data_IF_539216642691
#
_entry.id   IF_539216642691
#
_cell.length_a   1.000
_cell.length_b   1.000
_cell.length_c   1.000
_cell.angle_alpha   90.00
_cell.angle_beta   90.00
_cell.angle_gamma   90.00
#
_symmetry.space_group_name_H-M   'P 1'
#
loop_
_entity.id
_entity.type
_entity.pdbx_description
1 polymer ?
#
# COMPACT_ATOMS: atom_id res chain seq x y z
N UNK A 1 -1.65 3.04 16.50
CA UNK A 1 -0.60 1.60 17.17
C UNK A 1 0.36 2.03 16.30
N UNK A 2 1.76 1.22 16.69
CA UNK A 2 2.42 0.53 15.47
C UNK A 2 2.38 -0.15 14.53
N UNK A 3 2.89 -0.09 13.30
CA UNK A 3 2.75 -0.92 12.26
C UNK A 3 3.62 -2.25 12.86
N UNK A 4 2.68 -3.64 12.84
CA UNK A 4 3.79 -4.80 12.84
C UNK A 4 4.40 -5.15 12.02
N UNK A 5 5.44 -5.20 11.44
CA UNK A 5 6.45 -5.58 10.24
C UNK A 5 6.35 -6.94 10.51
N UNK A 6 5.91 -7.96 11.24
CA UNK A 6 5.89 -9.17 11.48
C UNK A 6 5.09 -9.94 10.67
N UNK A 7 3.85 -9.26 10.38
CA UNK A 7 3.12 -9.07 9.18
C UNK A 7 3.09 -9.45 7.66
N UNK A 8 4.53 -8.77 7.38
CA UNK A 8 4.80 -8.33 6.27
C UNK A 8 5.63 -10.00 5.80
N UNK A 9 5.95 -10.38 4.64
CA UNK A 9 6.40 -11.79 3.92
C UNK A 9 7.91 -11.68 4.29
N UNK A 10 8.47 -12.41 4.55
CA UNK A 10 9.64 -12.63 5.42
C UNK A 10 10.86 -11.84 4.57
N UNK A 11 10.65 -11.84 3.24
CA UNK A 11 11.85 -11.72 1.89
C UNK A 11 11.55 -10.10 2.20
N UNK A 12 10.56 -9.28 2.57
CA UNK A 12 10.29 -8.12 2.27
C UNK A 12 11.04 -7.61 3.53
N UNK A 13 10.90 -8.29 4.91
CA UNK A 13 10.73 -7.23 5.88
C UNK A 13 12.40 -7.55 6.39
N UNK A 14 12.94 -8.04 6.34
CA UNK A 14 14.82 -7.61 6.54
C UNK A 14 14.86 -6.37 5.35
N UNK A 15 14.61 -6.24 4.56
CA UNK A 15 14.97 -5.07 3.28
C UNK A 15 14.50 -3.82 3.71
N UNK A 16 13.06 -3.77 4.37
CA UNK A 16 12.27 -2.63 5.01
C UNK A 16 13.24 -2.15 6.32
N UNK A 17 13.71 -2.85 6.91
CA UNK A 17 14.04 -2.75 8.37
C UNK A 17 15.00 -2.16 8.18
N UNK A 18 16.17 -2.50 7.12
CA UNK A 18 17.46 -2.12 6.19
C UNK A 18 17.24 -0.65 6.00
N UNK A 19 15.87 -0.92 5.39
CA UNK A 19 16.11 0.41 4.62
C UNK A 19 15.56 1.71 5.73
N UNK A 20 15.08 1.42 6.37
CA UNK A 20 14.51 2.65 7.59
C UNK A 20 16.11 2.93 8.20
N UNK A 21 16.67 1.44 8.87
CA UNK A 21 18.12 2.35 8.79
C UNK A 21 18.88 2.67 8.24
N UNK A 22 19.21 2.27 7.25
CA UNK A 22 19.97 3.25 5.82
C UNK A 22 19.66 4.84 6.37
N UNK A 23 18.13 5.04 6.22
CA UNK A 23 17.41 6.36 6.60
C UNK A 23 18.20 7.13 7.35
N UNK A 24 18.10 6.37 8.37
CA UNK A 24 18.46 6.81 9.56
C UNK A 24 20.04 7.19 10.11
N UNK A 25 20.95 6.31 9.06
CA UNK A 25 22.51 6.70 8.68
C UNK A 25 22.88 8.43 7.73
N UNK A 26 22.06 8.70 7.19
CA UNK A 26 21.66 9.80 6.90
C UNK A 26 21.12 11.01 7.31
N UNK A 27 21.01 10.96 8.80
CA UNK A 27 19.97 11.71 9.55
C UNK A 27 18.28 11.81 9.21
N UNK A 28 17.69 10.81 8.58
CA UNK A 28 16.38 10.66 8.12
C UNK A 28 15.66 9.74 9.22
N UNK A 29 14.83 10.54 9.99
CA UNK A 29 14.07 9.18 10.16
C UNK A 29 12.97 8.90 9.72
N UNK A 30 12.16 7.87 9.63
CA UNK A 30 11.51 7.45 8.98
C UNK A 30 10.53 6.20 9.55
N UNK A 31 9.33 6.28 9.45
CA UNK A 31 8.63 5.45 10.44
C UNK A 31 7.50 5.06 9.81
N UNK A 32 7.35 3.63 10.08
CA UNK A 32 6.20 2.86 9.76
C UNK A 32 4.60 3.53 9.89
N UNK A 33 3.80 3.20 8.60
CA UNK A 33 2.62 3.92 8.41
C UNK A 33 1.56 3.26 8.04
N UNK A 34 1.56 2.14 7.46
CA UNK A 34 1.10 0.93 6.88
C UNK A 34 1.98 0.08 6.40
N UNK A 35 1.66 -1.27 7.00
CA UNK A 35 2.08 -2.69 6.19
C UNK A 35 1.10 -3.16 5.48
N UNK A 36 0.73 -4.47 6.40
CA UNK A 36 -0.20 -5.50 5.86
C UNK A 36 -1.52 -4.96 6.26
N UNK A 37 -2.59 -5.13 5.42
CA UNK A 37 -3.98 -4.25 4.90
C UNK A 37 -4.70 -5.72 4.78
N UNK A 38 -6.12 -5.67 5.32
CA UNK A 38 -6.41 -7.12 5.11
C UNK A 38 -7.87 -6.55 3.60
N UNK A 39 -8.26 -7.67 2.98
CA UNK A 39 -8.77 -7.19 1.61
C UNK A 39 -10.44 -6.26 2.02
N UNK A 40 -10.25 -6.87 3.39
CA UNK A 40 -11.87 -5.87 3.95
C UNK A 40 -11.67 -4.07 4.38
N UNK A 41 -10.20 -4.07 4.71
CA UNK A 41 -10.25 -2.62 4.94
C UNK A 41 -9.97 -1.59 3.66
N UNK A 42 -9.40 -2.50 2.41
CA UNK A 42 -9.40 -1.97 0.82
C UNK A 42 -10.45 -1.88 0.76
N UNK A 43 -11.22 -2.70 0.96
CA UNK A 43 -12.88 -2.82 0.37
C UNK A 43 -13.26 -1.22 1.27
N UNK A 44 -13.04 -0.64 2.76
CA UNK A 44 -13.20 0.28 3.39
C UNK A 44 -12.71 1.32 2.38
N UNK A 45 -11.42 1.60 2.28
CA UNK A 45 -10.78 2.37 1.39
C UNK A 45 -11.48 2.91 -0.24
N UNK A 46 -12.07 1.81 -0.59
CA UNK A 46 -12.20 1.74 -1.90
C UNK A 46 -13.26 2.27 -1.96
N UNK A 47 -14.91 2.30 -1.18
CA UNK A 47 -16.02 2.63 -1.11
C UNK A 47 -15.88 3.96 -0.63
N UNK A 48 -14.53 4.73 -0.11
CA UNK A 48 -14.78 5.48 0.26
C UNK A 48 -15.04 6.80 -1.19
N UNK A 49 -15.93 8.01 -1.14
CA UNK A 49 -16.64 9.17 -2.47
C UNK A 49 -17.39 8.27 -3.86
N UNK A 50 -17.61 7.13 -3.44
CA UNK A 50 -17.94 6.11 -4.23
C UNK A 50 -19.98 6.27 -4.14
N UNK A 51 -20.09 6.42 -5.44
CA UNK A 51 -21.75 5.95 -5.35
C UNK A 51 -22.39 4.78 -5.27
N UNK A 52 -23.76 4.52 -4.98
CA UNK A 52 -24.12 3.11 -4.23
C UNK A 52 -24.25 2.26 -5.74
N UNK A 53 -24.29 3.37 -6.76
CA UNK A 53 -24.40 2.68 -8.15
C UNK A 53 -23.13 2.00 -8.87
N UNK A 54 -22.34 2.63 -8.33
CA UNK A 54 -20.69 2.32 -9.16
C UNK A 54 -20.12 1.00 -7.97
N UNK A 55 -20.72 1.17 -6.97
CA UNK A 55 -20.41 -0.05 -5.54
C UNK A 55 -20.86 -1.34 -6.25
N UNK A 56 -22.43 -1.49 -6.84
CA UNK A 56 -23.01 -2.43 -7.17
C UNK A 56 -22.67 -2.95 -8.29
N UNK A 57 -22.54 -1.57 -9.14
CA UNK A 57 -21.88 -2.02 -10.80
C UNK A 57 -20.69 -3.11 -10.30
N UNK A 58 -19.52 -2.74 -9.95
CA UNK A 58 -18.22 -2.99 -8.88
C UNK A 58 -18.44 -4.68 -8.73
N UNK A 59 -19.44 -4.15 -7.77
CA UNK A 59 -19.35 -5.95 -7.10
C UNK A 59 -20.45 -7.01 -8.49
N UNK A 60 -20.84 -6.57 -8.63
CA UNK A 60 -21.43 -7.55 -10.10
C UNK A 60 -20.54 -7.68 -11.27
N UNK A 61 -19.83 -6.95 -11.88
CA UNK A 61 -18.53 -6.84 -12.38
C UNK A 61 -17.62 -8.36 -11.95
N UNK A 62 -17.38 -8.41 -10.75
CA UNK A 62 -16.43 -9.42 -9.78
C UNK A 62 -17.07 -10.74 -10.26
N UNK A 63 -18.52 -10.98 -9.50
CA UNK A 63 -18.81 -12.07 -9.79
C UNK A 63 -19.27 -12.26 -11.01
N UNK A 64 -19.11 -11.65 -11.78
CA UNK A 64 -19.13 -12.43 -13.30
C UNK A 64 -18.04 -12.45 -13.49
N UNK A 65 -16.98 -12.19 -13.02
CA UNK A 65 -15.88 -12.77 -13.50
C UNK A 65 -15.38 -13.96 -12.96
N UNK A 66 -16.12 -14.06 -11.82
CA UNK A 66 -16.02 -15.56 -11.10
C UNK A 66 -15.03 -15.05 -9.53
N UNK A 67 -14.54 -13.63 -9.22
CA UNK A 67 -13.73 -13.18 -7.77
C UNK A 67 -14.80 -12.82 -7.05
N UNK A 68 -15.73 -14.26 -6.38
CA UNK A 68 -16.87 -14.17 -5.30
C UNK A 68 -16.05 -13.66 -4.25
N UNK A 69 -15.22 -13.72 -3.64
CA UNK A 69 -14.51 -13.46 -2.57
C UNK A 69 -14.07 -11.92 -2.86
N UNK A 70 -13.72 -11.36 -3.40
CA UNK A 70 -13.49 -10.28 -3.55
C UNK A 70 -15.14 -9.20 -3.98
N UNK A 71 -15.82 -9.68 -4.34
CA UNK A 71 -17.22 -9.37 -4.33
C UNK A 71 -17.64 -8.85 -2.79
N UNK A 72 -17.52 -10.02 -2.17
CA UNK A 72 -17.79 -10.59 -0.86
C UNK A 72 -17.10 -9.33 0.22
N UNK A 73 -16.25 -9.41 -0.39
CA UNK A 73 -14.95 -8.25 0.51
C UNK A 73 -15.95 -6.92 0.82
N UNK A 74 -16.51 -6.31 -0.90
CA UNK A 74 -17.06 -5.00 -1.33
C UNK A 74 -17.83 -4.74 -0.45
N UNK A 75 -19.33 -6.11 -0.65
CA UNK A 75 -20.71 -6.28 0.53
C UNK A 75 -20.72 -6.17 1.74
N UNK A 76 -19.58 -6.50 2.37
CA UNK A 76 -19.74 -6.69 3.56
C UNK A 76 -18.96 -5.85 4.54
N UNK A 77 -18.46 -4.88 4.20
CA UNK A 77 -17.71 -3.46 4.77
C UNK A 77 -19.03 -2.60 5.16
N UNK A 78 -20.04 -2.75 4.23
CA UNK A 78 -20.79 -1.55 4.27
C UNK A 78 -20.62 -0.13 3.94
N UNK A 79 -21.45 0.83 3.75
CA UNK A 79 -21.25 2.15 3.68
C UNK A 79 -20.17 2.73 4.10
N UNK A 80 -19.37 3.62 3.67
CA UNK A 80 -18.23 4.45 3.54
C UNK A 80 -18.22 5.65 3.22
N UNK A 81 -17.89 6.56 4.24
CA UNK A 81 -17.70 7.97 3.70
C UNK A 81 -16.31 8.51 3.97
N UNK A 82 -16.23 9.92 2.62
CA UNK A 82 -14.75 10.39 2.97
C UNK A 82 -14.16 10.83 1.86
N UNK A 83 -13.22 11.67 1.56
CA UNK A 83 -12.28 11.87 0.72
C UNK A 83 -11.86 10.57 -0.61
N UNK A 84 -12.00 10.72 -1.70
CA UNK A 84 -11.16 9.45 -2.24
C UNK A 84 -9.83 9.08 -2.10
N UNK A 85 -9.36 8.11 -1.82
CA UNK A 85 -8.57 7.49 -0.89
C UNK A 85 -7.51 6.60 -2.06
N UNK A 86 -8.18 5.60 -3.07
CA UNK A 86 -7.67 5.31 -3.26
C UNK A 86 -8.30 4.33 -4.56
N UNK A 87 -8.13 3.56 -6.22
CA UNK A 87 -8.62 3.18 -6.51
C UNK A 87 -7.97 1.56 -7.04
N UNK A 88 -7.25 1.29 -5.95
CA UNK A 88 -7.37 -0.38 -6.26
C UNK A 88 -8.25 -1.37 -5.36
N UNK A 89 -8.72 -1.85 -5.56
CA UNK A 89 -9.71 -2.84 -5.38
C UNK A 89 -9.34 -3.64 -4.50
N UNK A 90 -9.98 -4.56 -3.37
CA UNK A 90 -9.28 -5.37 -2.33
C UNK A 90 -8.35 -6.68 -3.34
N UNK A 91 -7.43 -6.72 -2.80
CA UNK A 91 -6.12 -7.89 -4.22
C UNK A 91 -5.58 -6.68 -4.52
N UNK A 92 -5.87 -5.97 -4.96
CA UNK A 92 -5.29 -5.21 -5.91
C UNK A 92 -4.19 -4.08 -5.40
N UNK A 93 -3.53 -4.57 -4.22
CA UNK A 93 -2.82 -3.80 -3.87
C UNK A 93 -1.14 -4.39 -2.90
N UNK A 94 -0.24 -4.52 -3.11
CA UNK A 94 0.81 -5.19 -2.75
C UNK A 94 1.04 -5.22 -1.19
N UNK A 95 0.13 -4.42 -0.45
CA UNK A 95 -0.52 -4.08 1.19
C UNK A 95 -1.12 -5.70 1.35
N UNK A 96 -1.94 -6.42 0.90
CA UNK A 96 -2.91 -7.21 0.60
C UNK A 96 -1.70 -8.74 0.77
N UNK A 97 -0.92 -8.23 0.33
CA UNK A 97 -0.20 -9.78 -0.58
C UNK A 97 0.84 -9.23 0.70
N UNK A 98 1.05 -8.60 1.71
CA UNK A 98 2.56 -8.54 2.87
C UNK A 98 4.22 -7.90 2.30
N UNK A 99 3.77 -7.09 0.81
CA UNK A 99 4.67 -7.21 0.20
C UNK A 99 5.31 -5.40 -0.25
N UNK A 100 4.17 -4.87 0.85
CA UNK A 100 4.71 -3.23 0.49
C UNK A 100 4.50 -2.69 2.40
N UNK A 101 5.08 -1.37 2.03
CA UNK A 101 5.35 -0.35 3.85
C UNK A 101 5.42 0.99 3.34
N UNK A 102 3.91 1.44 3.72
CA UNK A 102 4.60 2.95 3.75
C UNK A 102 5.02 3.60 4.72
N UNK A 103 6.08 4.56 5.05
CA UNK A 103 6.55 4.67 5.86
C UNK A 103 6.01 6.68 5.70
N UNK A 104 5.91 7.38 6.86
CA UNK A 104 6.03 8.46 7.09
C UNK A 104 7.35 9.53 7.94
N UNK A 105 7.87 10.85 7.05
CA UNK A 105 8.96 11.17 7.81
C UNK A 105 8.55 11.66 9.25
N UNK A 106 9.82 11.91 10.03
CA UNK A 106 9.48 12.67 11.23
C UNK A 106 10.76 13.81 11.32
N UNK A 107 10.29 14.85 11.91
CA UNK A 107 10.98 15.52 12.07
C UNK A 107 10.36 16.65 13.38
N UNK A 108 11.78 16.85 14.43
CA UNK A 108 11.00 17.02 15.44
C UNK A 108 9.89 16.51 16.52
N UNK A 109 10.19 14.85 16.05
CA UNK A 109 9.14 14.32 16.80
C UNK A 109 7.78 14.19 16.24
N UNK A 110 7.79 15.16 15.07
CA UNK A 110 6.23 14.71 14.53
C UNK A 110 6.59 14.13 12.87
N UNK A 111 4.98 14.07 12.70
CA UNK A 111 4.90 13.18 11.04
C UNK A 111 5.13 14.83 10.43
N UNK A 112 6.07 14.78 9.38
CA UNK A 112 6.40 15.86 8.31
C UNK A 112 5.64 14.84 6.72
N UNK A 113 4.75 15.77 6.10
CA UNK A 113 4.34 14.94 4.75
C UNK A 113 4.73 15.89 3.60
N UNK A 114 5.17 16.88 3.81
CA UNK A 114 6.25 17.73 2.92
C UNK A 114 7.09 16.59 1.89
N UNK A 115 6.89 16.98 0.82
CA UNK A 115 7.95 16.09 0.13
C UNK A 115 8.75 17.26 -1.25
N UNK A 116 8.86 18.50 -0.78
CA UNK A 116 9.26 19.68 -0.85
C UNK A 116 10.54 20.47 0.10
N UNK A 117 10.01 20.23 1.16
CA UNK A 117 10.60 21.09 2.87
C UNK A 117 12.06 19.74 2.26
N UNK A 118 13.09 20.66 3.00
CA UNK A 118 14.16 20.29 3.58
C UNK A 118 14.75 20.68 4.91
N UNK A 119 15.36 19.69 5.52
CA UNK A 119 15.67 19.40 6.83
C UNK A 119 17.43 19.13 6.59
N UNK A 120 18.41 20.31 6.92
CA UNK A 120 19.59 19.50 6.90
C UNK A 120 20.26 19.42 5.38
N UNK A 121 19.40 20.13 4.54
CA UNK A 121 19.43 19.88 3.01
C UNK A 121 18.89 18.81 2.22
N UNK A 122 18.42 17.76 3.06
CA UNK A 122 17.71 16.48 2.83
C UNK A 122 15.76 16.77 2.78
N UNK A 123 15.41 16.16 1.96
CA UNK A 123 13.89 15.81 2.39
C UNK A 123 14.13 14.27 2.53
N UNK A 124 13.25 14.00 3.61
CA UNK A 124 13.24 12.44 3.86
C UNK A 124 12.88 11.59 3.05
N UNK A 125 11.50 11.70 2.34
CA UNK A 125 10.83 10.98 0.89
C UNK A 125 11.56 10.64 0.13
N UNK A 126 12.43 11.41 -0.19
CA UNK A 126 13.40 11.59 -1.60
C UNK A 126 14.89 10.74 -0.83
N UNK A 127 15.46 11.02 0.38
CA UNK A 127 15.90 10.03 0.90
C UNK A 127 15.45 8.14 1.11
N UNK A 128 14.10 8.63 1.39
CA UNK A 128 13.25 6.74 1.87
C UNK A 128 13.49 6.22 0.24
N UNK A 129 13.24 7.00 -1.23
CA UNK A 129 12.90 6.41 -2.16
C UNK A 129 14.32 6.17 -2.77
N UNK A 130 15.70 6.58 -2.81
CA UNK A 130 16.97 6.54 -3.23
C UNK A 130 17.42 5.40 -2.25
N UNK A 131 17.35 5.29 -1.26
CA UNK A 131 17.77 4.28 -0.44
C UNK A 131 16.91 2.53 -0.40
N UNK A 132 15.73 2.93 -0.91
CA UNK A 132 14.88 2.14 -1.47
C UNK A 132 15.47 1.01 -2.48
N UNK A 133 15.59 1.52 -3.51
CA UNK A 133 16.24 1.38 -4.77
C UNK A 133 17.63 0.78 -4.91
N UNK A 134 18.41 1.37 -4.07
CA UNK A 134 19.52 0.48 -3.42
C UNK A 134 19.57 -0.63 -2.75
N UNK A 135 18.06 -1.24 -2.00
CA UNK A 135 17.94 -2.08 -1.85
C UNK A 135 17.22 -3.25 -2.85
N UNK A 136 16.97 -2.75 -4.13
CA UNK A 136 16.35 -3.26 -5.05
C UNK A 136 14.35 -3.25 -5.15
N UNK A 137 14.26 -2.54 -4.33
CA UNK A 137 12.65 -2.06 -3.71
C UNK A 137 12.14 -1.24 -5.27
N UNK A 138 10.94 -1.49 -5.14
CA UNK A 138 10.03 -0.07 -5.82
C UNK A 138 9.38 1.05 -5.25
N UNK A 139 10.22 2.17 -5.62
CA UNK A 139 9.68 3.59 -4.87
C UNK A 139 8.96 3.96 -5.30
N UNK A 140 7.34 4.60 -4.82
CA UNK A 140 6.49 4.78 -5.28
C UNK A 140 6.44 6.61 -5.24
N UNK A 141 7.55 7.29 -4.56
CA UNK A 141 8.32 8.64 -5.33
C UNK A 141 8.48 8.77 -6.63
N UNK A 142 9.16 7.22 -6.91
CA UNK A 142 9.75 7.05 -8.33
C UNK A 142 8.69 7.46 -9.61
N UNK A 143 7.41 6.64 -9.49
CA UNK A 143 6.30 6.45 -10.54
C UNK A 143 6.51 7.50 -11.33
N UNK A 144 6.32 7.11 -12.27
CA UNK A 144 5.98 8.48 -13.83
C UNK A 144 4.42 8.99 -13.17
N UNK A 145 3.56 8.76 -13.13
CA UNK A 145 2.02 9.16 -13.07
C UNK A 145 2.37 9.64 -11.78
N UNK A 146 1.31 8.77 -11.20
CA UNK A 146 0.95 9.08 -9.51
C UNK A 146 2.10 9.23 -8.74
N UNK A 147 2.53 9.86 -7.75
CA UNK A 147 4.25 9.62 -6.99
C UNK A 147 3.43 9.54 -6.25
N UNK A 148 3.68 8.41 -5.08
CA UNK A 148 3.19 7.87 -3.72
C UNK A 148 5.03 8.27 -3.05
N UNK A 149 4.98 9.25 -2.46
CA UNK A 149 6.53 9.03 -1.80
C UNK A 149 6.61 8.01 -0.29
N UNK A 150 5.49 8.25 0.14
CA UNK A 150 5.33 7.02 1.49
C UNK A 150 5.96 5.49 0.90
N UNK A 151 5.49 5.00 -0.10
CA UNK A 151 5.16 3.69 -0.52
C UNK A 151 6.15 3.20 -0.50
N UNK A 152 6.56 2.03 -0.39
CA UNK A 152 7.86 1.15 -1.10
C UNK A 152 6.75 -0.05 -1.70
N UNK A 153 7.81 -1.20 -1.97
CA UNK A 153 6.95 -2.31 -2.38
C UNK A 153 8.41 -3.47 -2.99
N UNK A 154 7.93 -4.65 -2.70
CA UNK A 154 9.09 -5.69 -3.49
C UNK A 154 9.15 -5.98 -5.12
N UNK A 155 7.60 -6.00 -5.49
CA UNK A 155 7.45 -6.20 -7.05
C UNK A 155 7.60 -4.68 -8.06
N UNK A 156 8.19 -4.97 -8.75
CA UNK A 156 8.44 -4.33 -9.68
C UNK A 156 6.86 -3.46 -10.59
N UNK A 157 6.19 -4.60 -10.64
CA UNK A 157 4.81 -4.46 -11.04
C UNK A 157 3.50 -3.79 -10.56
N UNK A 158 3.13 -2.15 -10.60
CA UNK A 158 2.68 -1.41 -9.84
C UNK A 158 1.20 -2.02 -9.23
N UNK A 159 0.74 -2.92 -9.73
CA UNK A 159 -0.05 -3.81 -8.81
C UNK A 159 -0.29 -5.15 -9.40
N UNK A 160 -1.11 -6.10 -8.53
CA UNK A 160 -0.93 -7.51 -8.63
C UNK A 160 -1.84 -7.70 -10.11
N UNK A 161 -2.69 -7.02 -9.88
CA UNK A 161 -3.65 -6.94 -11.24
C UNK A 161 -2.09 -6.63 -12.71
N UNK A 162 -1.72 -6.87 -12.74
CA UNK A 162 -0.65 -6.64 -13.99
C UNK A 162 0.33 -7.79 -14.55
N UNK A 163 0.32 -8.66 -13.53
CA UNK A 163 1.05 -10.08 -13.31
C UNK A 163 0.11 -11.21 -13.06
N UNK A 164 -1.24 -11.42 -12.46
CA UNK A 164 -1.98 -11.96 -11.71
C UNK A 164 -3.21 -11.62 -12.40
N UNK A 165 -4.26 -12.66 -12.90
CA UNK A 165 -5.37 -12.97 -13.15
C UNK A 165 -6.27 -12.60 -11.96
N UNK A 166 -7.75 -11.79 -12.41
CA UNK A 166 -8.48 -11.55 -11.43
C UNK A 166 -8.98 -13.19 -10.46
N UNK A 167 -8.93 -14.33 -10.67
CA UNK A 167 -9.48 -15.27 -10.48
C UNK A 167 -8.09 -15.57 -9.45
N UNK A 168 -6.85 -15.62 -9.82
CA UNK A 168 -5.71 -15.98 -9.15
C UNK A 168 -5.84 -14.85 -8.04
N UNK A 169 -6.51 -13.44 -8.08
CA UNK A 169 -6.30 -12.45 -7.38
C UNK A 169 -7.39 -12.92 -6.21
N UNK A 170 -8.54 -13.50 -6.79
CA UNK A 170 -9.38 -13.97 -5.96
C UNK A 170 -9.10 -14.83 -5.13
N UNK A 171 -8.34 -16.06 -5.32
CA UNK A 171 -7.97 -17.49 -4.83
C UNK A 171 -7.07 -17.10 -3.39
N UNK A 172 -5.90 -16.39 -4.04
CA UNK A 172 -4.54 -15.89 -2.84
C UNK A 172 -5.44 -15.13 -2.18
N UNK A 173 -6.55 -13.81 -1.97
CA UNK A 173 -7.14 -13.28 -0.53
C UNK A 173 -7.88 -14.54 -0.17
N UNK A 174 -8.70 -14.89 -0.86
CA UNK A 174 -9.56 -16.14 -0.19
C UNK A 174 -8.88 -16.77 0.91
N UNK A 175 -7.62 -17.21 0.48
CA UNK A 175 -6.43 -18.97 1.16
C UNK A 175 -5.86 -18.15 2.12
N UNK A 176 -6.26 -16.53 2.19
CA UNK A 176 -5.21 -15.51 3.27
C UNK A 176 -5.92 -15.22 4.46
N UNK A 177 -7.24 -14.78 4.00
CA UNK A 177 -8.46 -14.22 4.86
C UNK A 177 -9.38 -14.72 4.36
N UNK A 178 -10.36 -15.72 4.39
CA UNK A 178 -11.08 -16.27 3.90
C UNK A 178 -11.29 -17.53 4.96
#
# INVERSE_FOLDING_TARGET
MAVDLNQLVDEIRGTVQNLIANCGRRGVEMRPNAGLRTPFDQARLWRQSRTTEEIVEKIDDLKTAGADFLAFCLESVGPQHGAPVTNALPGFSWHQWGEALDCFWVVDGRAEWSTVKKVNGLNGYHVYAEEAEELELTAGGHWTTLKDWPHVQMRAASSPGRIMSINQIDEGMRARFG
#
